data_IF_025151312913
#
_entry.id   IF_025151312913
#
_cell.length_a   1.000
_cell.length_b   1.000
_cell.length_c   1.000
_cell.angle_alpha   90.00
_cell.angle_beta   90.00
_cell.angle_gamma   90.00
#
_symmetry.space_group_name_H-M   'P 1'
#
loop_
_entity.id
_entity.type
_entity.pdbx_description
1 polymer ?
#
# COMPACT_ATOMS: atom_id res chain seq x y z
N UNK A 1 -7.22 1.30 -3.14
CA UNK A 1 -8.19 0.76 -2.17
C UNK A 1 -7.75 0.09 -1.61
N UNK A 2 -8.96 0.29 -0.45
CA UNK A 2 -8.82 0.45 0.87
C UNK A 2 -8.52 -1.44 1.21
N UNK A 3 -9.46 -2.17 0.06
CA UNK A 3 -9.73 -3.58 0.61
C UNK A 3 -7.60 -3.91 -0.10
N UNK A 4 -7.35 -3.50 -1.28
CA UNK A 4 -6.31 -4.06 -2.21
C UNK A 4 -5.09 -3.50 -0.93
N UNK A 5 -5.45 -2.62 0.12
CA UNK A 5 -3.94 -2.47 1.03
C UNK A 5 -3.96 -3.61 2.03
N UNK A 6 -5.16 -4.10 2.92
CA UNK A 6 -5.52 -5.06 3.78
C UNK A 6 -5.13 -6.16 2.74
N UNK A 7 -5.02 -6.37 1.91
CA UNK A 7 -4.99 -7.76 1.36
C UNK A 7 -3.58 -7.73 1.23
N UNK A 8 -2.59 -7.07 1.02
CA UNK A 8 -1.06 -7.15 1.01
C UNK A 8 -0.51 -6.93 2.07
N UNK A 9 -1.02 -6.08 2.97
CA UNK A 9 -0.64 -5.99 4.58
C UNK A 9 -0.46 -7.51 4.85
N UNK A 10 -1.34 -8.62 4.53
CA UNK A 10 -1.52 -9.79 4.77
C UNK A 10 -0.43 -10.67 4.65
N UNK A 11 -0.47 -10.38 2.96
CA UNK A 11 1.03 -11.01 2.20
C UNK A 11 2.47 -10.96 3.00
N UNK A 12 2.41 -9.61 3.05
CA UNK A 12 3.65 -9.26 3.49
C UNK A 12 4.13 -9.86 5.04
N UNK A 13 2.62 -9.77 5.90
CA UNK A 13 2.92 -10.61 7.05
C UNK A 13 3.56 -12.22 6.71
N UNK A 14 2.75 -12.51 5.98
CA UNK A 14 2.78 -13.88 5.99
C UNK A 14 3.87 -14.46 4.85
N UNK A 15 4.59 -13.48 3.62
CA UNK A 15 5.58 -13.59 3.05
C UNK A 15 4.92 -14.60 1.69
N UNK A 16 4.28 -15.47 2.07
CA UNK A 16 3.47 -16.27 1.31
C UNK A 16 2.51 -17.18 1.47
N UNK A 17 1.23 -17.17 0.85
CA UNK A 17 -0.10 -17.94 1.20
C UNK A 17 -0.98 -18.11 0.12
N UNK A 18 -1.85 -19.07 0.30
CA UNK A 18 -2.95 -19.08 -0.65
C UNK A 18 -4.23 -18.17 -0.24
N UNK A 19 -4.85 -18.29 -1.02
CA UNK A 19 -6.16 -17.07 -0.97
C UNK A 19 -6.86 -17.72 0.22
N UNK A 20 -7.12 -18.43 0.30
CA UNK A 20 -8.38 -19.14 1.55
C UNK A 20 -7.36 -18.80 3.10
N UNK A 21 -6.28 -18.95 3.14
CA UNK A 21 -5.28 -18.83 4.24
C UNK A 21 -5.29 -17.69 4.31
N UNK A 22 -5.39 -16.28 3.96
CA UNK A 22 -5.22 -14.72 4.17
C UNK A 22 -6.91 -14.29 4.26
N UNK A 23 -7.64 -15.08 3.89
CA UNK A 23 -9.03 -14.62 4.11
C UNK A 23 -9.62 -14.44 6.15
N UNK A 24 -9.32 -15.31 6.70
CA UNK A 24 -9.36 -15.33 8.12
C UNK A 24 -8.84 -13.82 9.12
N UNK A 25 -7.24 -13.37 7.89
CA UNK A 25 -6.82 -12.35 8.54
C UNK A 25 -7.41 -11.25 8.51
N UNK A 26 -8.03 -10.75 7.36
CA UNK A 26 -9.06 -10.02 6.95
C UNK A 26 -10.25 -9.87 8.31
N UNK A 27 -10.03 -7.76 8.16
CA UNK A 27 -11.20 -7.29 8.72
C UNK A 27 -12.35 -7.83 8.58
N UNK A 28 -13.24 -8.06 9.38
CA UNK A 28 -14.76 -8.21 9.15
C UNK A 28 -15.89 -7.11 8.48
N UNK A 29 -16.52 -7.09 7.83
CA UNK A 29 -17.33 -8.83 7.51
C UNK A 29 -16.20 -9.11 6.50
N UNK A 30 -15.99 -10.53 6.70
CA UNK A 30 -15.28 -11.51 5.92
C UNK A 30 -15.67 -11.52 4.95
N UNK A 31 -14.65 -11.12 3.16
CA UNK A 31 -14.66 -10.92 1.88
C UNK A 31 -14.81 -12.39 1.65
N UNK A 32 -15.44 -12.80 0.54
CA UNK A 32 -16.12 -14.31 -0.50
C UNK A 32 -14.77 -14.02 -0.73
N UNK A 33 -14.60 -15.51 -1.24
CA UNK A 33 -13.34 -15.59 -1.95
C UNK A 33 -13.18 -15.33 -3.24
N UNK A 34 -14.20 -15.41 -3.89
CA UNK A 34 -14.05 -14.69 -5.11
C UNK A 34 -13.82 -13.27 -5.21
N UNK A 35 -14.19 -12.34 -4.47
CA UNK A 35 -13.98 -11.05 -4.42
C UNK A 35 -12.44 -10.85 -4.02
N UNK A 36 -11.91 -11.74 -3.37
CA UNK A 36 -10.51 -11.59 -2.81
C UNK A 36 -9.39 -12.20 -3.66
N UNK A 37 -9.78 -13.51 -4.68
CA UNK A 37 -9.38 -13.48 -6.06
C UNK A 37 -9.37 -12.70 -7.02
N UNK A 38 -10.35 -12.22 -7.36
CA UNK A 38 -10.06 -10.62 -8.02
C UNK A 38 -9.40 -9.84 -7.42
N UNK A 39 -9.26 -9.51 -6.48
CA UNK A 39 -8.11 -8.00 -6.25
C UNK A 39 -6.80 -8.99 -6.19
N UNK A 40 -6.47 -9.93 -6.29
CA UNK A 40 -5.49 -10.92 -6.10
C UNK A 40 -4.71 -10.50 -7.17
N UNK A 41 -5.96 -11.01 -8.20
CA UNK A 41 -5.92 -10.72 -9.84
C UNK A 41 -5.16 -9.62 -10.30
N UNK A 42 -6.14 -8.34 -9.77
CA UNK A 42 -5.29 -7.10 -10.12
C UNK A 42 -3.86 -6.75 -9.22
N UNK A 43 -3.49 -7.28 -8.02
CA UNK A 43 -2.66 -6.57 -7.79
C UNK A 43 -1.36 -7.69 -8.45
N UNK A 44 -1.88 -8.62 -8.97
CA UNK A 44 -0.36 -9.56 -9.51
C UNK A 44 -0.46 -8.90 -11.35
N UNK A 45 -1.56 -8.55 -11.81
CA UNK A 45 -1.31 -7.62 -13.29
C UNK A 45 -1.10 -6.11 -12.98
N UNK A 46 -0.85 -5.49 -11.34
CA UNK A 46 0.23 -4.13 -11.29
C UNK A 46 1.72 -4.25 -11.00
N UNK A 47 1.93 -5.75 -10.98
CA UNK A 47 3.08 -5.94 -10.61
C UNK A 47 3.36 -6.05 -9.41
N UNK A 48 2.60 -6.21 -8.00
CA UNK A 48 2.79 -6.22 -7.02
C UNK A 48 2.56 -6.91 -6.18
N UNK A 49 1.90 -8.40 -6.80
CA UNK A 49 2.07 -9.82 -6.26
C UNK A 49 2.14 -10.41 -7.48
N UNK A 50 2.81 -12.15 -7.28
CA UNK A 50 3.18 -13.37 -8.39
C UNK A 50 2.76 -14.20 -7.87
N UNK A 51 2.94 -15.37 -8.13
CA UNK A 51 2.53 -16.66 -7.95
C UNK A 51 3.16 -17.84 -8.19
N UNK A 52 3.31 -18.78 -7.82
CA UNK A 52 4.04 -20.30 -7.49
C UNK A 52 3.28 -21.10 -7.83
N UNK A 53 2.83 -22.21 -8.29
CA UNK A 53 2.26 -23.35 -8.69
C UNK A 53 2.22 -23.89 -7.46
N UNK A 54 1.50 -24.29 -6.69
CA UNK A 54 1.61 -26.16 -5.53
C UNK A 54 0.56 -26.70 -5.67
N UNK A 55 0.68 -27.72 -6.70
CA UNK A 55 -0.15 -28.79 -7.20
C UNK A 55 -1.34 -28.25 -8.36
N UNK A 56 -2.74 -27.98 -7.31
CA UNK A 56 -3.52 -27.48 -8.34
C UNK A 56 -3.93 -25.44 -7.79
N UNK A 57 -3.08 -25.36 -6.72
CA UNK A 57 -3.23 -24.48 -6.14
C UNK A 57 -2.48 -23.16 -6.46
N UNK A 58 -2.60 -21.81 -6.62
CA UNK A 58 -1.83 -21.07 -6.57
C UNK A 58 -1.24 -20.27 -4.90
N UNK A 59 0.23 -20.13 -5.20
CA UNK A 59 0.66 -19.53 -3.57
C UNK A 59 1.21 -17.99 -3.67
N UNK A 60 0.74 -17.55 -3.38
CA UNK A 60 0.72 -15.73 -4.27
C UNK A 60 1.84 -15.06 -2.84
N UNK A 61 2.78 -14.44 -3.60
CA UNK A 61 3.48 -13.16 -2.39
C UNK A 61 3.82 -12.27 -3.25
N UNK A 62 4.50 -10.98 -2.33
CA UNK A 62 4.28 -9.97 -2.33
C UNK A 62 5.81 -9.68 -3.17
N UNK A 63 5.78 -9.19 -4.63
CA UNK A 63 7.45 -8.96 -5.03
C UNK A 63 7.76 -7.09 -5.22
N UNK A 64 6.70 -6.57 -4.06
CA UNK A 64 7.09 -5.27 -3.57
C UNK A 64 7.15 -4.85 -2.46
N UNK A 65 8.04 -4.19 -1.80
CA UNK A 65 8.01 -3.59 -0.40
C UNK A 65 6.76 -2.67 -0.16
N UNK A 66 6.76 -2.82 1.07
CA UNK A 66 5.73 -2.07 1.72
C UNK A 66 6.35 -0.40 1.45
N UNK A 67 7.49 -0.18 1.77
CA UNK A 67 7.97 0.86 1.18
C UNK A 67 7.54 1.58 -0.34
N UNK A 68 7.26 0.20 -1.11
CA UNK A 68 7.46 0.43 -2.63
C UNK A 68 5.92 0.98 -2.81
N UNK A 69 5.24 0.33 -1.84
CA UNK A 69 3.67 0.61 -2.61
C UNK A 69 3.29 1.25 -2.06
N UNK A 70 3.74 2.36 -0.65
CA UNK A 70 3.41 3.18 0.00
C UNK A 70 3.61 4.86 -1.28
N UNK A 71 4.56 4.13 -2.04
CA UNK A 71 4.77 5.07 -3.17
C UNK A 71 4.30 5.33 -4.01
N UNK A 72 3.65 4.14 -4.51
CA UNK A 72 2.08 4.22 -5.72
C UNK A 72 1.29 5.10 -5.07
N UNK A 73 1.35 4.11 -4.04
CA UNK A 73 -0.12 5.26 -3.20
C UNK A 73 -0.33 6.40 -3.17
N UNK A 74 0.47 6.62 -2.70
CA UNK A 74 1.24 8.38 -3.08
C UNK A 74 1.01 9.01 -4.08
N UNK A 75 1.71 8.38 -4.85
CA UNK A 75 2.18 9.54 -6.42
C UNK A 75 0.85 9.45 -7.14
N UNK A 76 -0.09 8.43 -6.72
CA UNK A 76 -1.63 8.33 -6.99
C UNK A 76 -2.38 9.47 -6.85
N UNK A 77 -2.48 9.59 -5.67
CA UNK A 77 -2.70 10.83 -4.71
C UNK A 77 -2.45 12.17 -5.54
N UNK A 78 -1.43 12.23 -5.24
CA UNK A 78 -0.55 13.50 -5.44
C UNK A 78 -0.92 13.83 -7.07
N UNK A 79 -1.10 12.83 -7.99
CA UNK A 79 -1.74 13.08 -9.51
C UNK A 79 -3.12 13.28 -9.41
N UNK A 80 -3.76 12.54 -8.63
CA UNK A 80 -5.04 12.96 -8.70
C UNK A 80 -5.67 13.96 -8.43
N UNK A 81 -5.12 14.42 -6.87
CA UNK A 81 -5.78 15.98 -6.43
C UNK A 81 -4.58 17.16 -6.49
N UNK A 82 -3.72 16.72 -6.40
CA UNK A 82 -2.53 17.75 -6.88
C UNK A 82 -1.75 17.76 -7.55
N UNK A 83 -2.42 17.83 -8.68
CA UNK A 83 -1.82 18.32 -10.05
C UNK A 83 -0.29 17.61 -10.59
N UNK A 84 0.30 16.89 -9.99
CA UNK A 84 1.36 15.73 -9.38
C UNK A 84 2.64 16.67 -8.70
N UNK A 85 2.07 17.61 -8.02
CA UNK A 85 2.99 18.25 -7.23
C UNK A 85 2.62 17.92 -5.59
N UNK A 86 4.06 17.50 -5.18
CA UNK A 86 4.13 17.04 -3.95
C UNK A 86 4.46 18.61 -2.82
N UNK A 87 5.34 19.74 -3.45
CA UNK A 87 4.90 20.56 -2.59
C UNK A 87 3.49 21.26 -2.55
N UNK A 88 2.68 21.28 -3.72
CA UNK A 88 1.19 21.22 -3.44
C UNK A 88 0.43 20.76 -2.37
N UNK A 89 0.77 19.57 -2.59
CA UNK A 89 0.41 18.62 -1.06
C UNK A 89 0.67 18.44 0.25
N UNK A 90 1.89 19.06 0.09
CA UNK A 90 2.24 18.75 1.55
C UNK A 90 2.09 20.78 2.38
N UNK A 91 2.12 21.80 1.23
CA UNK A 91 1.48 22.69 1.79
C UNK A 91 0.28 22.56 2.02
N UNK A 92 -1.04 22.04 1.25
CA UNK A 92 -2.22 21.80 1.61
C UNK A 92 -2.73 21.37 3.06
N UNK A 93 -1.46 20.20 3.34
CA UNK A 93 -1.93 19.28 4.45
C UNK A 93 -1.07 19.96 5.22
N UNK A 94 -0.28 20.65 5.49
CA UNK A 94 0.43 21.78 6.59
C UNK A 94 -0.77 22.97 7.06
N UNK A 95 -1.10 23.40 6.16
CA UNK A 95 -2.37 24.49 6.66
C UNK A 95 -3.90 23.52 6.53
N UNK A 96 -4.02 22.65 6.98
CA UNK A 96 -5.57 21.93 7.08
C UNK A 96 -4.91 21.44 8.50
N UNK A 97 -3.67 21.04 8.38
CA UNK A 97 -3.56 20.07 10.21
C UNK A 97 -2.62 21.57 10.90
N UNK A 98 -2.98 22.57 10.46
CA UNK A 98 -2.43 23.73 11.25
C UNK A 98 -0.89 23.16 11.98
N UNK A 99 -0.14 22.67 11.18
CA UNK A 99 1.55 22.37 11.59
C UNK A 99 1.70 23.99 12.19
N UNK A 100 2.74 23.46 13.13
CA UNK A 100 3.29 24.49 13.72
C UNK A 100 4.91 24.86 13.33
N UNK A 101 5.50 26.03 13.40
CA UNK A 101 6.97 26.11 13.44
C UNK A 101 7.78 25.20 13.16
N UNK A 102 7.33 24.25 14.35
CA UNK A 102 8.13 23.48 15.10
C UNK A 102 8.10 22.10 14.27
N UNK A 103 6.97 21.74 14.27
CA UNK A 103 6.53 20.76 13.00
C UNK A 103 7.16 20.76 12.00
N UNK A 104 7.22 22.17 11.06
CA UNK A 104 7.40 21.84 9.75
C UNK A 104 8.95 21.89 9.92
N UNK A 105 9.72 22.39 11.10
CA UNK A 105 11.16 22.07 11.11
C UNK A 105 12.00 21.11 11.52
N UNK A 106 10.76 20.13 12.20
CA UNK A 106 10.95 18.84 12.32
C UNK A 106 11.02 18.31 11.15
N UNK A 107 10.10 18.26 10.59
CA UNK A 107 9.78 16.95 8.95
C UNK A 107 11.30 17.77 8.07
N UNK A 108 11.49 18.98 8.10
CA UNK A 108 12.78 19.46 7.27
C UNK A 108 14.13 18.84 7.91
N UNK A 109 14.20 18.60 9.12
CA UNK A 109 14.97 17.71 9.72
C UNK A 109 15.44 16.84 9.45
N UNK A 110 14.39 15.71 9.76
CA UNK A 110 13.83 14.30 9.01
C UNK A 110 14.38 13.87 7.77
N UNK A 111 14.20 14.97 6.74
CA UNK A 111 14.10 14.92 5.26
C UNK A 111 15.54 15.10 5.22
N UNK A 112 16.39 15.76 5.91
CA UNK A 112 17.69 16.32 5.92
C UNK A 112 18.87 14.88 6.34
N UNK A 113 18.19 14.65 7.43
CA UNK A 113 18.79 12.95 8.57
C UNK A 113 18.63 12.14 7.51
N UNK A 114 17.24 11.87 6.88
CA UNK A 114 18.09 10.55 5.44
C UNK A 114 18.48 10.65 4.49
N UNK A 115 19.30 11.87 4.12
CA UNK A 115 19.47 12.10 2.99
C UNK A 115 21.35 11.83 2.92
N UNK A 116 21.61 11.80 4.00
CA UNK A 116 23.00 11.26 4.77
C UNK A 116 23.69 9.97 4.36
#
# INVERSE_FOLDING_TARGET
>A
AKREEQIMQVFWDLNKAFIRDIIPLLPDPKPHYNSVATIVKILEEKGFLNHETAGNMHCFFPVISREEYQQFALKDIVSQYFDNSYPRMLAFFAKEQKLTETELDEIVHLIKKEKI
#
